data_IF_594267716066
#
_entry.id   IF_594267716066
#
_cell.length_a   1.000
_cell.length_b   1.000
_cell.length_c   1.000
_cell.angle_alpha   90.00
_cell.angle_beta   90.00
_cell.angle_gamma   90.00
#
_symmetry.space_group_name_H-M   'P 1'
#
loop_
_entity.id
_entity.type
_entity.pdbx_description
1 polymer ?
#
# COMPACT_ATOMS: atom_id res chain seq x y z
N UNK A 1 6.91 -37.54 62.63
CA UNK A 1 7.74 -37.87 61.65
C UNK A 1 7.25 -37.39 60.44
N UNK A 2 7.21 -35.94 59.38
CA UNK A 2 7.64 -35.78 58.36
C UNK A 2 7.29 -36.91 57.37
N UNK A 3 6.34 -36.64 56.33
CA UNK A 3 5.94 -35.53 55.83
C UNK A 3 4.92 -35.17 54.70
N UNK A 4 3.66 -34.52 54.40
CA UNK A 4 2.87 -34.94 52.97
C UNK A 4 3.58 -34.65 51.59
N UNK A 5 3.26 -36.56 50.86
CA UNK A 5 3.51 -36.06 49.44
C UNK A 5 3.44 -34.99 48.73
N UNK A 6 3.53 -33.63 48.53
CA UNK A 6 3.41 -33.12 47.82
C UNK A 6 3.60 -33.57 45.81
N UNK A 7 2.42 -33.73 45.31
CA UNK A 7 2.37 -34.20 44.03
C UNK A 7 2.86 -32.72 43.11
N UNK A 8 4.38 -32.06 42.95
CA UNK A 8 4.26 -30.87 41.88
C UNK A 8 3.60 -31.13 40.60
N UNK A 9 2.36 -31.27 39.98
CA UNK A 9 2.13 -31.17 38.80
C UNK A 9 2.65 -29.93 37.90
N UNK A 10 3.95 -30.19 37.50
CA UNK A 10 4.33 -28.74 36.38
C UNK A 10 3.85 -28.64 35.13
N UNK A 11 2.36 -27.71 35.38
CA UNK A 11 1.41 -27.38 34.20
C UNK A 11 2.73 -26.52 33.02
N UNK A 12 3.01 -27.18 32.29
CA UNK A 12 3.42 -26.46 30.88
C UNK A 12 2.55 -25.77 30.26
N UNK A 13 2.46 -24.54 30.22
CA UNK A 13 1.50 -23.73 29.79
C UNK A 13 2.87 -23.43 29.04
N UNK A 14 2.38 -23.64 27.58
CA UNK A 14 3.19 -23.79 26.31
C UNK A 14 2.29 -22.20 26.19
N UNK A 15 3.19 -21.28 26.46
CA UNK A 15 2.49 -19.84 25.89
C UNK A 15 2.79 -19.60 24.28
N UNK A 16 2.21 -20.27 23.92
CA UNK A 16 1.86 -19.61 22.02
C UNK A 16 2.00 -18.17 21.94
N UNK A 17 3.20 -17.34 22.62
CA UNK A 17 2.87 -15.85 21.90
C UNK A 17 3.88 -16.02 20.83
N UNK A 18 2.05 -15.97 19.87
CA UNK A 18 2.48 -15.78 18.76
C UNK A 18 2.96 -14.51 17.88
N UNK A 19 4.20 -13.75 17.74
CA UNK A 19 4.66 -12.77 17.46
C UNK A 19 3.61 -12.17 16.60
N UNK A 20 2.84 -11.41 17.25
CA UNK A 20 1.71 -10.36 16.34
C UNK A 20 2.49 -9.45 15.16
N UNK A 21 2.68 -10.40 14.31
CA UNK A 21 3.46 -10.01 13.26
C UNK A 21 2.88 -8.84 12.84
N UNK A 22 3.65 -7.83 12.59
CA UNK A 22 3.67 -6.55 12.47
C UNK A 22 2.82 -6.34 11.37
N UNK A 23 1.28 -6.04 11.56
CA UNK A 23 0.24 -6.11 10.37
C UNK A 23 0.08 -4.54 10.25
N UNK A 24 1.06 -3.88 10.64
CA UNK A 24 1.31 -2.49 9.87
C UNK A 24 1.40 -2.31 8.48
N UNK A 25 1.07 -2.07 7.36
CA UNK A 25 0.85 -2.07 5.85
C UNK A 25 0.87 -0.80 5.79
N UNK A 26 1.55 0.07 4.41
CA UNK A 26 1.68 1.32 3.81
C UNK A 26 0.16 1.87 3.55
N UNK A 27 -0.82 0.75 3.60
CA UNK A 27 -2.44 1.15 3.45
C UNK A 27 -2.81 2.14 5.09
N UNK A 28 -2.33 2.13 6.04
CA UNK A 28 -2.32 2.99 7.31
C UNK A 28 -2.41 4.25 7.71
N UNK A 29 -1.44 4.62 5.43
CA UNK A 29 -1.52 5.93 5.78
C UNK A 29 -2.73 6.44 5.01
N UNK A 30 -3.48 5.48 4.42
CA UNK A 30 -5.16 6.34 4.47
C UNK A 30 -5.93 6.93 5.54
N UNK A 31 -5.69 6.08 6.59
CA UNK A 31 -6.25 6.50 7.93
C UNK A 31 -5.55 7.80 9.12
N UNK A 32 -4.63 8.00 8.04
CA UNK A 32 -3.38 8.44 9.51
C UNK A 32 -3.13 9.72 8.01
N UNK A 33 -3.78 10.76 7.57
CA UNK A 33 -4.03 12.05 6.73
C UNK A 33 -1.81 12.59 7.21
N UNK A 34 -1.25 12.50 6.46
CA UNK A 34 -0.20 13.15 6.32
C UNK A 34 -0.74 14.58 6.19
N UNK A 35 -1.10 15.38 6.85
CA UNK A 35 -1.17 17.11 7.18
C UNK A 35 0.66 17.60 6.47
N UNK A 36 0.55 18.17 5.55
CA UNK A 36 1.31 19.24 4.79
C UNK A 36 2.08 19.46 6.22
N UNK A 37 3.55 19.19 6.34
CA UNK A 37 4.17 19.90 7.06
C UNK A 37 4.36 21.47 6.59
N UNK A 38 4.42 22.06 7.08
CA UNK A 38 5.41 23.20 6.29
C UNK A 38 7.11 23.03 6.30
N UNK A 39 7.36 22.48 5.31
CA UNK A 39 8.38 21.48 5.22
C UNK A 39 9.71 22.54 4.78
N UNK A 40 10.13 23.24 5.66
CA UNK A 40 11.47 23.34 5.63
C UNK A 40 11.81 23.77 7.44
N UNK A 41 12.08 23.22 7.93
CA UNK A 41 12.57 23.58 9.44
C UNK A 41 13.68 22.19 9.95
N UNK A 42 14.72 22.90 9.59
CA UNK A 42 16.26 22.42 9.93
C UNK A 42 16.11 21.79 11.51
N UNK A 43 16.02 20.27 11.61
CA UNK A 43 15.89 19.87 13.15
C UNK A 43 14.61 19.23 13.30
N UNK A 44 13.18 19.03 12.29
CA UNK A 44 12.11 18.79 12.14
C UNK A 44 12.63 17.01 12.04
N UNK A 45 12.04 15.78 13.00
CA UNK A 45 12.14 14.84 12.85
C UNK A 45 11.89 14.42 11.25
N UNK A 46 12.61 12.77 10.48
CA UNK A 46 12.26 12.74 9.64
C UNK A 46 11.09 11.78 9.16
N UNK A 47 9.89 12.92 8.52
CA UNK A 47 8.55 12.66 8.52
C UNK A 47 7.99 10.70 8.26
N UNK A 48 9.18 10.72 7.40
CA UNK A 48 9.10 8.93 6.87
C UNK A 48 9.40 8.10 8.28
N UNK A 49 10.56 8.44 9.10
CA UNK A 49 10.29 7.43 10.25
C UNK A 49 9.15 7.34 11.45
N UNK A 50 8.47 8.16 11.34
CA UNK A 50 6.92 8.44 11.94
C UNK A 50 5.62 7.82 11.36
N UNK A 51 5.75 7.51 9.90
CA UNK A 51 4.88 6.81 9.25
C UNK A 51 4.66 5.56 9.41
N UNK A 52 3.37 4.92 9.90
CA UNK A 52 3.45 3.85 10.66
C UNK A 52 3.03 2.68 9.41
N UNK A 53 3.31 1.39 9.40
CA UNK A 53 3.09 0.69 8.57
C UNK A 53 4.41 0.38 7.25
N UNK A 54 5.21 1.48 6.99
CA UNK A 54 6.20 1.37 5.83
C UNK A 54 7.06 -0.01 5.61
N UNK A 55 7.30 -0.86 4.91
CA UNK A 55 8.52 -1.35 4.70
C UNK A 55 9.93 -0.98 5.08
N UNK A 56 11.34 -1.39 5.10
CA UNK A 56 12.85 -0.89 4.85
C UNK A 56 12.75 -0.03 3.55
N UNK A 57 12.71 -0.51 2.30
CA UNK A 57 12.36 -0.10 1.19
C UNK A 57 11.38 1.14 1.28
N UNK A 58 10.26 0.71 1.63
CA UNK A 58 8.99 1.87 1.11
C UNK A 58 9.61 3.10 1.77
N UNK A 59 10.54 2.98 3.14
CA UNK A 59 11.14 4.33 3.88
C UNK A 59 12.23 4.77 3.71
N UNK A 60 13.14 4.15 2.41
CA UNK A 60 14.11 4.98 1.69
C UNK A 60 13.38 5.76 0.51
N UNK A 61 12.44 4.87 -0.19
CA UNK A 61 11.88 5.40 -1.34
C UNK A 61 10.53 6.81 -0.33
N UNK A 62 10.17 7.15 0.63
CA UNK A 62 9.56 8.07 1.20
C UNK A 62 10.65 9.05 1.95
N UNK A 63 12.08 8.77 2.11
CA UNK A 63 12.49 9.66 1.61
C UNK A 63 13.54 10.38 1.13
N UNK A 64 13.25 9.67 0.01
CA UNK A 64 13.54 10.61 -1.28
C UNK A 64 12.71 11.06 -1.85
N UNK A 65 11.19 10.85 -1.99
CA UNK A 65 9.68 11.20 -2.31
C UNK A 65 8.82 11.81 -1.32
N UNK A 66 9.55 12.82 -0.78
CA UNK A 66 8.49 12.80 0.45
C UNK A 66 7.38 13.50 0.44
N UNK A 67 7.30 14.71 -0.70
CA UNK A 67 6.11 15.48 -1.44
C UNK A 67 4.57 13.83 -1.93
N UNK A 68 5.46 12.73 -2.66
CA UNK A 68 4.52 11.81 -2.92
C UNK A 68 3.75 11.34 -1.38
N UNK A 69 4.34 11.31 -0.73
CA UNK A 69 4.27 10.49 0.45
C UNK A 69 1.90 10.85 0.62
N UNK A 70 1.69 12.26 0.72
CA UNK A 70 0.30 12.09 1.00
C UNK A 70 -0.34 11.81 0.19
N UNK A 71 -0.05 11.97 -1.36
CA UNK A 71 -0.81 11.52 -2.47
C UNK A 71 -1.19 9.87 -2.80
N UNK A 72 0.24 9.50 -2.26
CA UNK A 72 0.06 7.64 -1.86
C UNK A 72 -0.80 7.60 -0.82
N UNK A 73 -0.93 8.50 0.03
CA UNK A 73 -2.14 8.35 1.62
C UNK A 73 -3.21 7.96 0.56
N UNK A 74 -3.53 9.35 0.19
CA UNK A 74 -4.84 9.97 -0.67
C UNK A 74 -5.29 8.37 -1.51
N UNK A 75 -4.45 7.91 -2.83
CA UNK A 75 -4.97 7.25 -3.35
C UNK A 75 -4.73 5.88 -2.54
N UNK A 76 -4.41 5.40 -1.23
CA UNK A 76 -4.67 4.73 -0.62
C UNK A 76 -6.17 4.42 0.15
N UNK A 77 -6.73 5.78 0.29
CA UNK A 77 -8.18 5.88 1.04
C UNK A 77 -9.32 5.72 -0.16
N UNK A 78 -8.77 6.17 -1.65
CA UNK A 78 -9.77 6.43 -2.54
C UNK A 78 -9.89 4.55 -2.73
N UNK A 79 -8.60 4.06 -2.83
CA UNK A 79 -8.81 2.67 -2.92
C UNK A 79 -9.80 2.06 -2.02
N UNK A 80 -9.63 2.23 -0.80
CA UNK A 80 -10.63 1.84 0.06
C UNK A 80 -12.01 1.78 0.10
N UNK A 81 -12.13 3.03 -0.49
CA UNK A 81 -13.75 3.80 -0.19
C UNK A 81 -14.01 2.97 -2.25
N UNK A 82 -13.23 2.74 -2.54
CA UNK A 82 -13.66 2.26 -3.85
C UNK A 82 -13.99 0.23 -3.52
N UNK A 83 -13.03 0.15 -2.59
CA UNK A 83 -13.34 -1.34 -2.69
C UNK A 83 -14.29 -1.25 -1.32
N UNK A 84 -14.57 -0.75 -0.71
CA UNK A 84 -16.32 -0.54 0.14
C UNK A 84 -17.14 -0.36 -0.96
N UNK A 85 -17.29 0.67 -2.01
CA UNK A 85 -18.57 0.33 -3.02
C UNK A 85 -18.33 -0.35 -3.32
N UNK A 86 -17.80 -1.36 -4.73
CA UNK A 86 -17.80 -2.60 -4.92
C UNK A 86 -18.25 -3.64 -4.01
N UNK A 87 -18.14 -3.59 -3.17
CA UNK A 87 -18.67 -4.94 -1.64
C UNK A 87 -19.70 -4.39 -1.08
N UNK A 88 -19.93 -3.37 -1.42
CA UNK A 88 -21.20 -2.97 0.08
C UNK A 88 -22.30 -3.92 -0.22
N UNK A 89 -22.84 -4.60 -0.73
CA UNK A 89 -23.61 -6.19 -0.89
C UNK A 89 -22.81 -7.64 -1.15
N UNK A 90 -21.95 -7.13 -0.04
CA UNK A 90 -21.15 -8.65 -0.52
C UNK A 90 -21.22 -9.27 1.24
N UNK A 91 -20.78 -10.57 1.67
CA UNK A 91 -20.86 -10.82 2.60
C UNK A 91 -19.47 -10.42 3.13
N UNK A 92 -18.07 -10.34 2.76
CA UNK A 92 -17.19 -9.81 2.82
C UNK A 92 -17.40 -7.81 1.59
N UNK A 93 -17.42 -7.12 2.62
CA UNK A 93 -18.07 -5.37 2.45
C UNK A 93 -16.98 -4.74 2.29
N UNK A 94 -15.50 -5.62 2.31
CA UNK A 94 -13.86 -4.14 2.12
C UNK A 94 -14.10 -3.41 3.81
N UNK A 95 -15.48 -3.90 4.42
CA UNK A 95 -14.94 -2.70 5.78
C UNK A 95 -13.63 -2.83 6.26
N UNK A 96 -12.99 -1.44 7.30
CA UNK A 96 -11.94 -1.86 7.55
C UNK A 96 -11.82 -1.65 9.12
N UNK A 97 -10.13 -2.47 9.43
CA UNK A 97 -11.05 -2.91 10.71
C UNK A 97 -10.11 -2.71 11.88
N UNK A 98 -9.07 -1.60 11.73
CA UNK A 98 -8.32 -0.88 12.48
C UNK A 98 -7.44 0.07 11.79
N UNK A 99 -6.28 1.10 12.42
CA UNK A 99 -5.49 2.04 11.67
C UNK A 99 -4.31 1.77 11.37
N UNK A 100 -4.13 -0.19 11.86
CA UNK A 100 -2.87 -0.23 11.52
C UNK A 100 -2.28 -1.29 10.51
N UNK A 101 -3.69 -2.18 10.47
CA UNK A 101 -3.90 -3.02 9.66
C UNK A 101 -5.53 -3.16 9.40
N UNK A 102 -5.74 -2.08 8.17
CA UNK A 102 -6.70 -1.24 7.26
C UNK A 102 -7.63 -2.46 7.36
N UNK A 103 -7.19 -3.79 6.67
CA UNK A 103 -7.69 -4.82 5.78
C UNK A 103 -7.73 -6.63 6.57
N UNK A 104 -7.21 -6.50 7.82
CA UNK A 104 -6.86 -7.04 8.75
C UNK A 104 -6.66 -8.68 8.11
N UNK A 105 -7.47 -9.40 8.39
CA UNK A 105 -7.20 -10.79 8.39
C UNK A 105 -7.47 -11.38 7.12
N UNK A 106 -7.51 -10.66 6.11
CA UNK A 106 -8.37 -10.75 4.68
C UNK A 106 -6.40 -11.06 4.04
N UNK A 107 -5.73 -9.93 4.58
CA UNK A 107 -4.00 -9.60 3.69
C UNK A 107 -3.70 -11.15 4.14
N UNK A 108 -3.60 -11.91 5.25
CA UNK A 108 -3.16 -13.53 5.53
C UNK A 108 -3.61 -14.72 4.67
N UNK A 109 -4.49 -14.21 3.84
CA UNK A 109 -4.81 -15.39 3.13
C UNK A 109 -4.97 -15.10 1.62
N UNK A 110 -4.51 -16.14 0.74
CA UNK A 110 -4.86 -15.59 -0.68
C UNK A 110 -5.67 -15.74 -1.77
N UNK A 111 -6.97 -15.21 -1.22
CA UNK A 111 -8.13 -15.13 -1.53
C UNK A 111 -8.51 -14.25 -3.32
N UNK A 112 -9.91 -14.31 -3.64
CA UNK A 112 -10.24 -13.61 -4.82
C UNK A 112 -10.55 -11.91 -3.84
N UNK A 113 -10.82 -11.87 -2.70
CA UNK A 113 -10.65 -10.93 -2.02
C UNK A 113 -9.79 -9.65 -1.98
N UNK A 114 -8.44 -10.66 -1.67
CA UNK A 114 -7.01 -9.87 -1.15
C UNK A 114 -6.49 -9.64 -1.97
N UNK A 115 -6.78 -10.37 -3.52
CA UNK A 115 -6.27 -9.94 -4.72
C UNK A 115 -6.54 -9.08 -5.82
N UNK A 116 -8.33 -8.39 -5.40
CA UNK A 116 -8.98 -7.45 -5.40
C UNK A 116 -8.45 -5.96 -4.40
N UNK A 117 -8.38 -6.60 -3.36
CA UNK A 117 -7.21 -5.72 -2.25
C UNK A 117 -6.40 -4.83 -2.85
N UNK A 118 -5.31 -6.16 -3.51
CA UNK A 118 -3.87 -5.65 -3.80
C UNK A 118 -3.96 -4.95 -5.21
N UNK A 119 -5.26 -5.08 -6.12
CA UNK A 119 -5.28 -4.50 -7.32
C UNK A 119 -5.53 -2.70 -7.15
N UNK A 120 -6.74 -2.53 -6.59
CA UNK A 120 -7.42 -1.53 -6.28
C UNK A 120 -6.67 -0.70 -6.11
N UNK A 121 -5.66 -0.94 -4.86
CA UNK A 121 -5.24 -0.36 -4.43
C UNK A 121 -4.06 0.36 -5.17
N UNK A 122 -3.26 -0.95 -5.91
CA UNK A 122 -2.18 -0.13 -6.49
C UNK A 122 -2.62 0.93 -7.76
N UNK A 123 -3.74 0.31 -8.26
CA UNK A 123 -4.70 1.56 -9.31
C UNK A 123 -4.81 2.98 -8.59
N UNK A 124 -5.42 2.90 -7.31
CA UNK A 124 -5.05 4.23 -6.86
C UNK A 124 -4.58 4.69 -6.75
N UNK A 125 -2.89 4.33 -6.34
CA UNK A 125 -1.85 4.85 -6.55
C UNK A 125 -1.45 5.70 -7.68
N UNK A 126 -1.80 4.83 -8.35
CA UNK A 126 -0.92 5.55 -9.89
C UNK A 126 -2.46 6.15 -9.64
N UNK A 127 -3.97 6.51 -9.92
CA UNK A 127 -4.53 7.21 -10.28
C UNK A 127 -4.18 8.88 -9.54
N UNK A 128 -3.75 8.91 -8.00
CA UNK A 128 -3.52 10.03 -7.57
C UNK A 128 -2.17 10.94 -7.82
N UNK A 129 -1.15 10.01 -7.67
CA UNK A 129 0.09 10.04 -8.47
C UNK A 129 -0.25 10.71 -9.71
N UNK A 130 -0.76 10.24 -10.85
CA UNK A 130 -0.71 10.64 -12.33
C UNK A 130 -1.76 11.98 -11.89
N UNK A 131 -2.45 12.23 -11.43
CA UNK A 131 -3.64 13.45 -11.11
C UNK A 131 -2.82 14.94 -10.52
N UNK A 132 -1.84 14.09 -9.25
CA UNK A 132 -0.76 15.29 -8.52
C UNK A 132 -0.19 15.74 -9.54
N UNK A 133 0.98 15.24 -10.38
CA UNK A 133 1.62 15.25 -12.17
C UNK A 133 0.92 16.46 -12.58
N UNK A 134 -0.33 16.23 -13.13
CA UNK A 134 -1.23 16.82 -13.98
C UNK A 134 -1.41 17.95 -13.50
N UNK A 135 -1.82 18.12 -12.07
CA UNK A 135 -2.19 19.28 -11.00
C UNK A 135 -0.75 20.22 -10.77
N UNK A 136 0.44 20.02 -11.05
CA UNK A 136 1.45 20.42 -10.80
C UNK A 136 2.12 20.61 -8.91
N UNK A 137 1.28 19.75 -8.20
CA UNK A 137 1.37 19.69 -6.90
C UNK A 137 2.84 18.45 -6.36
N UNK A 138 3.20 17.76 -7.49
CA UNK A 138 4.70 17.21 -7.50
C UNK A 138 5.74 17.75 -8.20
N UNK A 139 6.99 18.43 -7.21
CA UNK A 139 7.51 18.79 -8.23
C UNK A 139 8.65 18.10 -9.15
N UNK A 140 8.74 16.81 -9.54
CA UNK A 140 9.60 15.78 -10.11
C UNK A 140 8.57 15.30 -11.35
N UNK A 141 7.12 15.63 -11.22
CA UNK A 141 6.45 15.54 -12.78
C UNK A 141 5.99 16.51 -12.95
N UNK A 142 4.78 15.82 -14.54
CA UNK A 142 4.52 16.97 -15.02
C UNK A 142 3.23 16.63 -15.55
N UNK A 143 2.13 17.60 -16.75
CA UNK A 143 1.45 16.81 -17.53
C UNK A 143 1.67 15.89 -18.56
N UNK A 144 0.94 15.00 -18.77
CA UNK A 144 1.06 13.46 -19.36
C UNK A 144 1.72 14.49 -21.29
N UNK A 145 2.81 13.10 -21.14
CA UNK A 145 3.41 13.16 -22.86
C UNK A 145 3.11 12.72 -23.48
N UNK A 146 1.93 12.03 -23.62
CA UNK A 146 1.64 11.05 -24.26
C UNK A 146 1.04 11.81 -25.90
N UNK A 147 1.65 11.44 -26.52
CA UNK A 147 1.13 11.50 -28.36
C UNK A 147 -0.52 11.78 -28.45
N UNK A 148 -0.60 12.39 -29.35
CA UNK A 148 -2.34 12.43 -29.99
C UNK A 148 -2.13 11.27 -30.42
N UNK A 149 -3.45 10.57 -30.18
CA UNK A 149 -3.81 8.95 -30.08
C UNK A 149 -3.86 9.12 -31.93
N UNK A 150 -4.08 8.31 -32.51
CA UNK A 150 -3.51 8.11 -34.19
C UNK A 150 -5.00 7.98 -34.73
N UNK A 151 -6.38 8.05 -34.24
CA UNK A 151 -7.50 7.41 -34.27
C UNK A 151 -8.39 8.69 -34.04
N UNK A 152 -7.81 9.87 -33.33
CA UNK A 152 -8.17 10.99 -33.11
C UNK A 152 -8.01 11.89 -34.97
N UNK A 153 -9.83 12.13 -34.59
CA UNK A 153 -10.34 12.51 -36.39
C UNK A 153 -9.36 14.14 -36.07
N UNK A 154 -9.02 13.99 -37.48
CA UNK A 154 -8.31 15.32 -38.15
C UNK A 154 -8.72 16.78 -37.41
N UNK A 155 -9.84 17.07 -37.46
CA UNK A 155 -10.64 18.08 -37.23
C UNK A 155 -11.03 18.34 -35.24
N UNK A 156 -10.17 17.15 -34.29
CA UNK A 156 -10.17 17.36 -33.24
C UNK A 156 -8.68 18.18 -32.86
N UNK A 157 -8.86 19.16 -31.76
CA UNK A 157 -7.43 19.70 -31.78
C UNK A 157 -7.23 18.64 -30.39
N UNK A 158 -6.23 17.96 -29.99
CA UNK A 158 -5.34 17.43 -29.24
C UNK A 158 -4.86 18.09 -28.05
N UNK A 159 -4.66 18.44 -27.17
CA UNK A 159 -4.16 19.32 -25.89
C UNK A 159 -4.79 19.17 -25.03
N UNK A 160 -4.24 20.11 -23.84
CA UNK A 160 -4.55 20.55 -22.41
C UNK A 160 -3.64 20.11 -22.19
N UNK A 161 -3.89 19.68 -20.38
CA UNK A 161 -2.86 18.87 -19.24
C UNK A 161 -3.61 17.69 -19.25
N UNK A 162 -3.10 16.41 -19.23
CA UNK A 162 -3.78 14.93 -19.09
C UNK A 162 -2.86 14.64 -18.00
N UNK A 163 -3.60 13.85 -16.74
CA UNK A 163 -3.02 12.87 -15.93
C UNK A 163 -1.52 12.19 -16.46
N UNK A 164 -0.50 12.33 -15.49
CA UNK A 164 0.55 11.29 -16.21
C UNK A 164 0.74 9.84 -15.43
N UNK A 165 0.21 9.13 -16.74
CA UNK A 165 -0.18 7.73 -16.09
C UNK A 165 1.04 7.23 -16.16
N UNK A 166 2.19 7.20 -17.11
CA UNK A 166 3.19 6.76 -17.38
C UNK A 166 4.10 6.80 -15.56
N UNK A 167 4.32 8.12 -15.48
CA UNK A 167 4.61 8.45 -13.84
C UNK A 167 4.18 7.74 -13.30
N UNK A 168 2.67 7.88 -12.89
CA UNK A 168 2.16 7.22 -11.72
C UNK A 168 2.46 5.65 -11.77
N UNK A 169 2.06 5.31 -12.79
CA UNK A 169 2.70 3.76 -13.09
C UNK A 169 3.79 3.34 -12.21
N UNK A 170 5.03 4.15 -13.03
CA UNK A 170 6.04 3.67 -12.51
C UNK A 170 6.73 3.84 -11.12
N UNK A 171 6.46 5.10 -10.66
CA UNK A 171 6.26 5.19 -9.25
C UNK A 171 5.43 4.58 -8.12
N UNK A 172 4.21 4.13 -8.11
CA UNK A 172 3.62 3.14 -7.91
C UNK A 172 3.77 1.89 -7.99
N UNK A 173 4.32 1.13 -9.08
CA UNK A 173 5.05 -0.19 -8.88
C UNK A 173 6.79 0.33 -8.17
N UNK A 174 7.14 0.76 -7.68
CA UNK A 174 8.18 0.83 -7.67
C UNK A 174 8.37 1.05 -5.38
N UNK A 175 6.92 1.80 -5.37
CA UNK A 175 6.32 1.93 -3.70
C UNK A 175 5.81 0.99 -3.56
N UNK A 176 4.66 0.04 -4.37
CA UNK A 176 3.70 -0.41 -3.72
C UNK A 176 4.79 -1.61 -3.83
N UNK A 177 5.56 -2.29 -4.74
CA UNK A 177 6.17 -3.68 -5.11
C UNK A 177 7.49 -3.95 -4.19
N UNK A 178 7.51 -2.61 -3.36
CA UNK A 178 8.95 -2.39 -2.56
C UNK A 178 8.75 -3.72 -1.21
N UNK A 179 7.71 -3.45 -0.30
CA UNK A 179 7.29 -5.01 0.53
C UNK A 179 7.35 -6.17 0.04
N UNK A 180 7.40 -6.51 -1.16
CA UNK A 180 7.25 -7.85 -1.88
C UNK A 180 8.49 -8.05 -2.45
N UNK A 181 9.16 -7.26 -2.61
CA UNK A 181 10.79 -7.53 -3.17
C UNK A 181 11.78 -7.60 -2.44
N UNK A 182 11.82 -7.01 -1.10
CA UNK A 182 12.26 -6.79 0.10
C UNK A 182 12.68 -8.44 0.27
N UNK A 183 12.21 -9.08 0.18
CA UNK A 183 12.24 -10.67 0.80
C UNK A 183 12.11 -11.80 0.20
N UNK A 184 13.73 -12.45 -0.06
CA UNK A 184 13.68 -13.33 -1.18
C UNK A 184 13.15 -15.04 -0.32
N UNK A 185 12.10 -15.31 -0.65
CA UNK A 185 11.66 -16.85 -0.43
C UNK A 185 12.65 -18.01 -1.33
N UNK A 186 12.54 -18.95 -0.43
CA UNK A 186 12.96 -20.21 -1.03
C UNK A 186 11.83 -20.54 -2.32
N UNK A 187 12.55 -21.26 -3.30
CA UNK A 187 12.33 -21.73 -4.80
C UNK A 187 11.01 -22.75 -4.65
N UNK A 188 9.53 -22.22 -5.05
CA UNK A 188 8.83 -23.48 -4.77
C UNK A 188 7.60 -23.30 -3.45
N UNK A 189 7.78 -22.03 -2.53
CA UNK A 189 7.72 -22.21 -0.80
C UNK A 189 6.37 -21.39 -1.51
N UNK A 190 5.29 -21.80 -0.33
CA UNK A 190 4.22 -21.09 -0.32
C UNK A 190 4.30 -19.27 -0.10
N UNK A 191 5.21 -18.90 0.32
CA UNK A 191 5.37 -17.71 0.66
C UNK A 191 6.05 -16.75 -0.64
N UNK A 192 6.34 -17.98 -1.62
CA UNK A 192 7.10 -17.16 -2.49
C UNK A 192 5.84 -17.06 -3.65
N UNK A 193 5.24 -18.01 -3.83
CA UNK A 193 3.83 -18.33 -4.36
C UNK A 193 2.91 -16.87 -4.11
N UNK A 194 3.09 -16.78 -2.73
CA UNK A 194 2.04 -15.73 -2.28
C UNK A 194 2.49 -14.19 -2.90
N UNK A 195 4.12 -14.25 -2.60
CA UNK A 195 4.79 -12.92 -2.80
C UNK A 195 4.30 -13.05 -4.61
N UNK A 196 4.44 -13.93 -5.32
CA UNK A 196 4.32 -13.76 -6.95
C UNK A 196 2.42 -13.07 -7.25
N UNK A 197 1.89 -13.87 -6.75
CA UNK A 197 0.18 -13.49 -5.98
C UNK A 197 0.35 -12.35 -6.08
N UNK A 198 0.99 -11.76 -5.29
CA UNK A 198 0.73 -10.00 -5.40
C UNK A 198 1.40 -9.46 -5.67
N UNK A 199 2.34 -9.70 -6.32
CA UNK A 199 3.32 -8.42 -7.20
C UNK A 199 2.35 -8.95 -8.45
N UNK A 200 1.71 -9.52 -9.03
CA UNK A 200 1.12 -9.97 -10.38
C UNK A 200 -0.37 -9.39 -10.37
N UNK A 201 -1.10 -8.86 -8.96
CA UNK A 201 -2.23 -8.46 -8.16
C UNK A 201 -2.03 -6.75 -8.54
N UNK A 202 -0.90 -6.50 -7.83
CA UNK A 202 -0.25 -5.33 -8.08
C UNK A 202 -0.54 -4.84 -9.59
N UNK A 203 0.31 -5.35 -10.58
CA UNK A 203 0.10 -5.35 -12.23
C UNK A 203 -0.73 -5.01 -12.33
N UNK A 204 -1.84 -6.05 -11.83
CA UNK A 204 -3.00 -5.99 -12.61
C UNK A 204 -3.99 -4.90 -12.36
N UNK A 205 -3.61 -4.01 -11.36
CA UNK A 205 -4.34 -3.02 -10.40
C UNK A 205 -3.48 -1.64 -11.28
N UNK A 206 -2.61 -1.61 -11.81
CA UNK A 206 -1.76 -0.89 -12.63
C UNK A 206 -2.02 -0.50 -13.87
N UNK A 207 -2.13 -1.32 -14.15
CA UNK A 207 -2.66 -1.07 -16.14
C UNK A 207 -4.01 -0.69 -16.63
#
# INVERSE_FOLDING_TARGET
MSGPRLALAAALLCSCTSPVADANSWWSLAMNPIQRPEMYIIGAQPVCSQLPGLSPGQRKLCQLYQEHMVFIGEGARSAIKECQYQFRQRRWNCSTVDNTSVFGRVMKIGSRETAFTYAVSAAGVVNAISRACREGELSSCGCSRTARPKDLPRDWLWGGCGDNVEYGYRFAKEFVDAKEREKNYVRGSEEQARMLMNLQNNEAGRR
#
